data_IF_207992049152
#
_entry.id   IF_207992049152
#
_cell.length_a   1.000
_cell.length_b   1.000
_cell.length_c   1.000
_cell.angle_alpha   90.00
_cell.angle_beta   90.00
_cell.angle_gamma   90.00
#
_symmetry.space_group_name_H-M   'P 1'
#
loop_
_entity.id
_entity.type
_entity.pdbx_description
1 polymer ?
#
# COMPACT_ATOMS: atom_id res chain seq x y z
N UNK A 1 13.16 -30.91 -33.53
CA UNK A 1 12.71 -29.41 -33.84
C UNK A 1 12.30 -28.49 -32.77
N UNK A 2 13.19 -27.24 -32.56
CA UNK A 2 13.66 -26.38 -31.34
C UNK A 2 12.69 -25.60 -31.32
N UNK A 3 12.84 -25.16 -29.71
CA UNK A 3 11.90 -24.62 -28.83
C UNK A 3 12.09 -22.74 -29.48
N UNK A 4 11.14 -22.03 -30.07
CA UNK A 4 11.04 -20.56 -30.22
C UNK A 4 10.92 -19.87 -28.99
N UNK A 5 11.96 -19.31 -28.29
CA UNK A 5 11.82 -18.54 -27.54
C UNK A 5 10.67 -16.91 -27.26
N UNK A 6 9.35 -17.01 -26.73
CA UNK A 6 8.97 -15.69 -26.87
C UNK A 6 9.36 -14.82 -26.26
N UNK A 7 10.00 -13.84 -26.74
CA UNK A 7 10.21 -12.41 -25.89
C UNK A 7 9.57 -12.04 -25.20
N UNK A 8 9.76 -12.41 -23.93
CA UNK A 8 9.33 -11.46 -23.28
C UNK A 8 9.76 -9.69 -23.11
N UNK A 9 9.21 -8.68 -23.37
CA UNK A 9 9.15 -7.49 -22.68
C UNK A 9 10.31 -6.81 -21.58
N UNK A 10 11.59 -6.39 -22.07
CA UNK A 10 12.46 -6.21 -21.29
C UNK A 10 12.19 -6.20 -19.51
N UNK A 11 12.54 -6.98 -18.51
CA UNK A 11 12.30 -6.38 -17.35
C UNK A 11 12.93 -5.52 -17.02
N UNK A 12 13.96 -4.32 -17.46
CA UNK A 12 14.55 -3.88 -17.66
C UNK A 12 13.64 -1.94 -17.45
N UNK A 13 12.35 -2.41 -18.05
CA UNK A 13 11.98 -1.08 -17.71
C UNK A 13 10.98 -1.29 -16.09
N UNK A 14 10.58 -2.20 -15.50
CA UNK A 14 10.33 -2.33 -14.46
C UNK A 14 11.03 -2.17 -12.80
N UNK A 15 11.99 -2.13 -13.17
CA UNK A 15 13.28 -2.13 -12.41
C UNK A 15 13.84 -0.38 -12.16
N UNK A 16 13.58 0.64 -12.41
CA UNK A 16 13.59 2.12 -12.12
C UNK A 16 13.40 2.11 -10.71
N UNK A 17 14.36 1.51 -9.64
CA UNK A 17 14.30 1.79 -8.02
C UNK A 17 14.13 3.34 -8.78
N UNK A 18 13.71 4.13 -7.65
CA UNK A 18 13.60 5.34 -6.83
C UNK A 18 14.89 6.23 -6.61
N UNK A 19 15.80 5.73 -7.74
CA UNK A 19 17.24 6.64 -7.52
C UNK A 19 16.85 8.12 -8.31
N UNK A 20 16.47 8.93 -7.38
CA UNK A 20 16.77 10.14 -7.42
C UNK A 20 18.45 10.02 -7.96
N UNK A 21 18.58 9.71 -9.29
CA UNK A 21 19.70 10.36 -9.81
C UNK A 21 20.20 11.64 -9.06
N UNK A 22 21.08 11.84 -8.51
CA UNK A 22 22.30 13.19 -7.71
C UNK A 22 22.73 13.61 -9.22
N UNK A 23 21.72 14.28 -9.47
CA UNK A 23 22.50 15.22 -10.96
C UNK A 23 23.07 15.93 -9.93
N UNK A 24 24.52 16.31 -10.45
CA UNK A 24 25.72 16.97 -9.81
C UNK A 24 25.21 18.63 -10.10
N UNK A 25 24.24 19.28 -9.29
CA UNK A 25 23.89 20.40 -8.51
C UNK A 25 24.40 20.12 -7.41
N UNK A 26 25.16 21.04 -6.30
CA UNK A 26 25.62 20.85 -5.06
C UNK A 26 24.00 21.46 -4.45
N UNK A 27 22.74 21.37 -4.21
CA UNK A 27 22.22 21.56 -3.58
C UNK A 27 22.72 21.38 -1.69
N UNK A 28 23.22 22.16 -1.43
CA UNK A 28 23.57 22.90 -0.41
C UNK A 28 22.47 22.65 0.97
N UNK A 29 23.34 21.60 1.68
CA UNK A 29 21.94 20.91 2.72
C UNK A 29 21.14 21.99 3.50
N UNK A 30 20.47 22.87 3.04
CA UNK A 30 19.86 23.85 3.61
C UNK A 30 18.52 23.49 3.44
N UNK A 31 17.86 23.25 2.44
CA UNK A 31 16.35 22.76 2.10
C UNK A 31 15.98 21.15 2.14
N UNK A 32 16.10 20.32 3.15
CA UNK A 32 15.39 19.14 3.45
C UNK A 32 14.04 19.68 4.02
N UNK A 33 12.90 20.12 3.62
CA UNK A 33 12.35 19.80 4.68
C UNK A 33 12.13 19.24 6.03
N UNK A 34 12.57 19.64 7.49
CA UNK A 34 11.71 18.94 8.21
C UNK A 34 11.22 17.84 8.59
N UNK A 35 10.40 18.36 7.33
CA UNK A 35 8.68 17.78 7.98
C UNK A 35 8.61 16.47 7.18
N UNK A 36 10.22 15.56 6.53
CA UNK A 36 10.35 13.99 6.36
C UNK A 36 10.12 13.08 7.65
N UNK A 37 10.18 13.73 8.98
CA UNK A 37 10.42 13.22 9.98
C UNK A 37 9.22 12.70 10.82
N UNK A 38 8.16 13.27 10.10
CA UNK A 38 6.69 13.11 10.53
C UNK A 38 5.90 12.23 10.52
N UNK A 39 6.24 11.32 8.95
CA UNK A 39 5.16 10.45 8.71
C UNK A 39 5.91 8.99 8.20
N UNK A 40 6.46 8.36 9.51
CA UNK A 40 6.72 7.22 9.31
C UNK A 40 5.65 6.28 8.65
N UNK A 41 5.61 5.47 7.61
CA UNK A 41 4.94 4.43 6.82
C UNK A 41 4.09 3.83 7.78
N UNK A 42 4.65 3.10 8.72
CA UNK A 42 4.06 2.36 9.71
C UNK A 42 2.58 3.06 10.33
N UNK A 43 3.15 4.72 10.91
CA UNK A 43 1.95 5.32 11.56
C UNK A 43 0.78 5.74 10.81
N UNK A 44 1.46 6.03 9.93
CA UNK A 44 0.20 6.61 8.69
C UNK A 44 -0.03 5.01 8.20
N UNK A 45 0.22 4.04 8.18
CA UNK A 45 -1.27 2.63 7.79
C UNK A 45 -1.80 2.65 9.13
N UNK A 46 -1.41 3.26 9.90
CA UNK A 46 -1.97 2.63 11.59
C UNK A 46 -2.90 3.64 11.69
N UNK A 47 -2.89 5.12 11.59
CA UNK A 47 -4.11 5.94 11.38
C UNK A 47 -4.93 5.61 10.60
N UNK A 48 -4.54 5.82 9.07
CA UNK A 48 -5.68 5.20 8.28
C UNK A 48 -6.45 3.89 9.03
N UNK A 49 -6.12 3.57 9.43
CA UNK A 49 -7.08 1.84 9.86
C UNK A 49 -7.90 2.82 11.02
N UNK A 50 -7.12 3.21 12.04
CA UNK A 50 -7.82 3.66 13.43
C UNK A 50 -9.01 4.99 12.92
N UNK A 51 -9.02 5.44 11.58
CA UNK A 51 -9.88 6.29 11.11
C UNK A 51 -11.59 5.36 11.12
N UNK A 52 -10.88 4.44 10.98
CA UNK A 52 -12.59 3.45 10.99
C UNK A 52 -13.29 2.93 12.42
N UNK A 53 -12.72 3.43 14.03
CA UNK A 53 -12.86 3.52 14.92
C UNK A 53 -11.80 2.27 15.47
N UNK A 54 -12.03 2.17 16.70
CA UNK A 54 -10.67 0.90 17.49
C UNK A 54 -11.56 -0.13 18.01
N UNK A 55 -13.10 -0.28 18.10
CA UNK A 55 -13.99 -1.32 18.39
C UNK A 55 -13.69 -1.75 16.84
N UNK A 56 -13.08 -2.34 16.44
CA UNK A 56 -13.25 -3.18 15.14
C UNK A 56 -12.18 -4.31 14.87
N UNK A 57 -12.53 -5.44 14.07
CA UNK A 57 -11.36 -6.11 13.53
C UNK A 57 -10.57 -5.91 12.13
N UNK A 58 -9.61 -6.14 12.58
CA UNK A 58 -8.39 -6.11 11.52
C UNK A 58 -7.33 -6.94 11.07
N UNK A 59 -7.25 -7.56 10.00
CA UNK A 59 -6.03 -8.39 9.21
C UNK A 59 -5.79 -7.46 8.53
N UNK A 60 -4.53 -8.25 9.08
CA UNK A 60 -3.05 -7.55 8.99
C UNK A 60 -2.11 -8.50 7.94
N UNK A 61 -2.48 -8.58 6.69
CA UNK A 61 -2.02 -9.68 5.54
C UNK A 61 -0.59 -9.60 4.96
N UNK A 62 -0.14 -10.41 5.27
CA UNK A 62 1.51 -10.85 5.32
C UNK A 62 2.33 -10.21 6.12
N UNK A 63 1.50 -10.09 7.51
CA UNK A 63 2.12 -9.66 8.96
C UNK A 63 3.72 -9.80 9.01
N UNK A 64 4.35 -10.37 8.33
CA UNK A 64 5.92 -10.76 8.90
C UNK A 64 5.94 -10.96 10.01
N UNK A 65 6.73 -10.29 10.92
CA UNK A 65 7.41 -10.18 11.96
C UNK A 65 6.45 -9.53 12.74
N UNK A 66 5.05 -8.95 12.55
CA UNK A 66 4.18 -9.36 13.66
C UNK A 66 4.00 -7.39 13.81
N UNK A 67 5.23 -6.49 13.61
CA UNK A 67 5.29 -5.09 14.09
C UNK A 67 4.22 -4.60 13.96
N UNK A 68 3.51 -4.20 12.61
CA UNK A 68 2.25 -3.31 12.12
C UNK A 68 1.02 -3.85 13.25
N UNK A 69 0.67 -6.06 13.01
CA UNK A 69 -0.34 -6.49 14.17
C UNK A 69 -0.01 -6.06 15.49
N UNK A 70 0.95 -5.64 16.23
CA UNK A 70 1.33 -5.11 17.55
C UNK A 70 0.99 -3.50 17.37
N UNK A 71 1.64 -3.02 16.76
CA UNK A 71 1.55 -1.50 16.43
C UNK A 71 -0.26 -1.27 16.69
N UNK A 72 -1.01 -2.36 15.87
CA UNK A 72 -2.57 -1.49 15.84
C UNK A 72 -2.77 -2.34 17.33
N UNK A 73 -2.49 -3.19 18.06
CA UNK A 73 -3.00 -3.47 19.31
C UNK A 73 -2.54 -2.69 20.27
N UNK A 74 -1.24 -2.23 20.27
CA UNK A 74 -0.59 -1.29 21.43
C UNK A 74 -1.87 -0.10 21.04
N UNK A 75 -2.41 0.25 20.41
CA UNK A 75 -2.88 1.74 19.50
C UNK A 75 -4.77 1.65 20.06
N UNK A 76 -4.93 0.18 20.56
CA UNK A 76 -6.42 -0.24 21.22
C UNK A 76 -7.75 -0.90 20.52
N UNK A 77 -7.07 -1.24 18.99
CA UNK A 77 -7.99 -2.12 18.32
C UNK A 77 -8.15 -3.16 19.00
N UNK A 78 -9.54 -3.33 19.05
CA UNK A 78 -10.02 -4.48 19.34
C UNK A 78 -9.43 -5.63 18.97
N UNK A 79 -9.36 -6.22 18.02
CA UNK A 79 -9.26 -7.19 17.19
C UNK A 79 -8.33 -7.49 16.11
N UNK A 80 -6.76 -7.84 16.42
CA UNK A 80 -5.89 -7.77 15.29
C UNK A 80 -5.88 -9.09 14.81
N UNK A 81 -5.95 -9.58 13.68
CA UNK A 81 -5.10 -10.99 13.17
C UNK A 81 -4.05 -10.61 12.16
N UNK A 82 -2.81 -11.34 12.61
CA UNK A 82 -1.87 -11.22 11.92
C UNK A 82 -2.07 -12.42 11.04
N UNK A 83 -1.54 -11.99 9.40
CA UNK A 83 -1.77 -13.56 8.88
C UNK A 83 -0.61 -13.51 7.75
N UNK A 84 0.09 -14.48 8.10
CA UNK A 84 1.54 -14.89 6.74
C UNK A 84 1.75 -16.39 6.41
N UNK A 85 2.05 -15.96 5.23
CA UNK A 85 1.86 -17.85 4.16
C UNK A 85 3.58 -18.37 5.05
N UNK A 86 3.80 -17.81 5.46
CA UNK A 86 5.15 -18.30 5.91
C UNK A 86 5.12 -18.96 7.37
N UNK A 87 5.17 -19.78 7.99
CA UNK A 87 5.10 -20.39 9.57
C UNK A 87 6.25 -19.87 10.33
N UNK A 88 7.14 -19.57 9.63
CA UNK A 88 8.64 -19.02 10.43
C UNK A 88 8.27 -17.58 10.83
N UNK A 89 7.49 -17.10 9.77
CA UNK A 89 7.04 -15.41 10.21
C UNK A 89 5.81 -15.50 11.12
N UNK A 90 5.61 -16.21 11.26
CA UNK A 90 4.07 -16.45 12.46
C UNK A 90 4.79 -16.61 13.66
N UNK A 91 5.60 -17.71 13.82
CA UNK A 91 6.62 -17.98 14.51
C UNK A 91 7.20 -16.73 14.99
N UNK A 92 8.01 -16.27 14.60
CA UNK A 92 8.72 -15.15 15.07
C UNK A 92 7.60 -13.66 15.70
N UNK A 93 6.29 -14.02 15.01
CA UNK A 93 5.67 -12.77 15.24
C UNK A 93 4.86 -13.15 16.91
N UNK A 94 4.77 -14.53 16.83
CA UNK A 94 4.27 -14.84 18.10
C UNK A 94 5.42 -14.26 19.48
N UNK A 95 6.93 -14.60 19.04
CA UNK A 95 7.88 -14.98 19.97
C UNK A 95 7.70 -13.31 20.27
N UNK A 96 7.52 -12.54 19.42
CA UNK A 96 7.37 -10.60 19.49
C UNK A 96 6.42 -10.40 20.68
N UNK A 97 5.06 -11.26 20.09
CA UNK A 97 4.04 -10.77 21.12
C UNK A 97 4.38 -11.41 22.34
N UNK A 98 4.61 -12.43 22.84
CA UNK A 98 5.17 -12.80 24.13
C UNK A 98 5.99 -11.65 24.79
N UNK A 99 7.44 -11.48 23.77
CA UNK A 99 8.11 -10.53 25.12
C UNK A 99 7.59 -9.12 24.64
N UNK A 100 6.74 -8.70 23.98
CA UNK A 100 5.61 -7.58 24.20
C UNK A 100 4.73 -7.57 25.47
N UNK A 101 4.07 -8.56 25.70
CA UNK A 101 3.48 -8.81 27.02
C UNK A 101 3.82 -9.17 27.83
N UNK A 102 5.31 -9.88 28.29
CA UNK A 102 6.13 -9.23 29.27
C UNK A 102 6.86 -8.23 29.47
N UNK A 103 7.09 -7.09 28.47
CA UNK A 103 7.22 -5.73 28.84
C UNK A 103 6.26 -5.26 29.55
N UNK A 104 4.81 -5.23 28.95
CA UNK A 104 3.63 -4.66 29.42
C UNK A 104 3.17 -4.87 31.08
N UNK A 105 3.96 -6.26 31.30
CA UNK A 105 3.38 -6.59 33.01
C UNK A 105 4.62 -6.08 33.68
N UNK A 106 6.03 -6.13 33.37
CA UNK A 106 7.14 -6.06 33.92
C UNK A 106 6.93 -3.91 34.18
N UNK A 107 6.33 -3.65 33.70
CA UNK A 107 6.00 -2.16 33.61
C UNK A 107 4.94 -1.75 34.50
N UNK A 108 4.14 -2.65 35.49
CA UNK A 108 2.96 -2.87 36.76
C UNK A 108 3.61 -3.29 37.47
N UNK A 109 4.78 -4.55 37.67
CA UNK A 109 4.92 -4.90 39.10
C UNK A 109 6.32 -4.65 38.86
N UNK A 110 6.69 -3.88 40.29
CA UNK A 110 7.73 -4.74 41.06
C UNK A 110 6.95 -5.47 42.23
N UNK A 111 7.35 -6.92 41.67
CA UNK A 111 6.43 -8.23 42.66
C UNK A 111 6.73 -9.74 41.87
N UNK A 112 7.40 -10.00 42.51
CA UNK A 112 7.58 -11.72 42.70
C UNK A 112 7.36 -13.08 41.24
N UNK A 113 8.51 -13.76 41.32
CA UNK A 113 8.11 -14.93 40.70
C UNK A 113 7.34 -15.98 41.32
N UNK A 114 6.65 -16.77 39.74
CA UNK A 114 6.23 -17.80 39.90
C UNK A 114 6.18 -18.49 38.57
N UNK A 115 6.28 -19.57 38.32
CA UNK A 115 6.20 -20.34 37.14
C UNK A 115 4.84 -20.92 37.77
N UNK A 116 3.78 -21.23 37.22
CA UNK A 116 2.72 -21.81 36.76
C UNK A 116 1.82 -21.82 35.91
N UNK A 117 1.43 -22.55 35.26
CA UNK A 117 0.45 -22.14 33.94
C UNK A 117 -1.06 -22.40 34.52
N UNK A 118 -1.77 -20.88 34.24
CA UNK A 118 -3.11 -20.26 33.89
C UNK A 118 -3.09 -19.17 33.90
N UNK A 119 -3.46 -19.11 32.69
CA UNK A 119 -3.46 -17.86 32.35
C UNK A 119 -5.18 -17.29 31.88
N UNK A 120 -5.57 -16.54 33.01
CA UNK A 120 -6.71 -16.15 33.65
C UNK A 120 -6.59 -14.59 33.97
N UNK A 121 -5.44 -14.01 34.46
CA UNK A 121 -5.53 -12.48 35.28
C UNK A 121 -4.80 -11.06 34.24
N UNK A 122 -5.03 -11.31 32.85
CA UNK A 122 -4.69 -9.91 32.27
C UNK A 122 -6.26 -10.10 31.35
N UNK A 123 -7.16 -9.91 31.22
CA UNK A 123 -8.21 -9.59 30.37
C UNK A 123 -8.32 -8.47 29.60
N UNK A 124 -6.91 -8.25 29.08
CA UNK A 124 -7.13 -6.87 28.29
C UNK A 124 -8.37 -7.12 27.14
N UNK A 125 -9.39 -5.89 27.17
CA UNK A 125 -10.48 -6.40 25.98
C UNK A 125 -9.85 -6.73 24.46
N UNK A 126 -8.73 -5.93 24.26
CA UNK A 126 -8.58 -5.91 22.85
C UNK A 126 -7.44 -7.45 22.80
N UNK A 127 -7.82 -8.11 21.71
CA UNK A 127 -7.10 -9.51 21.09
C UNK A 127 -5.94 -9.41 20.07
N UNK A 128 -5.06 -10.06 19.99
CA UNK A 128 -4.28 -10.19 18.91
C UNK A 128 -3.74 -11.60 18.94
N UNK A 129 -3.88 -12.20 17.40
CA UNK A 129 -3.33 -13.76 17.43
C UNK A 129 -2.62 -13.26 15.84
N UNK A 130 -1.65 -14.82 15.60
CA UNK A 130 -1.47 -14.85 14.65
C UNK A 130 -1.70 -16.04 13.82
N UNK A 131 -2.04 -16.04 12.59
CA UNK A 131 -2.36 -16.92 11.81
C UNK A 131 -1.63 -17.23 10.49
N UNK A 132 -1.43 -18.99 10.14
CA UNK A 132 -0.74 -19.30 9.05
C UNK A 132 -2.05 -19.19 8.18
N UNK A 133 -1.76 -18.78 6.74
CA UNK A 133 -3.14 -18.06 5.55
C UNK A 133 -2.42 -17.67 4.49
N UNK A 134 -2.61 -17.66 3.54
CA UNK A 134 -2.84 -17.24 2.05
C UNK A 134 -3.76 -15.80 1.47
N UNK A 135 -3.36 -14.81 1.94
CA UNK A 135 -3.90 -14.13 1.82
C UNK A 135 -5.27 -13.66 3.13
N UNK A 136 -6.76 -13.83 2.48
CA UNK A 136 -7.86 -13.72 3.55
C UNK A 136 -8.61 -15.39 3.75
N UNK A 137 -8.14 -16.42 3.43
CA UNK A 137 -8.11 -17.67 3.81
C UNK A 137 -8.82 -18.04 5.04
N UNK A 138 -7.55 -17.47 5.87
CA UNK A 138 -7.93 -18.02 7.35
C UNK A 138 -8.92 -17.18 8.26
N UNK A 139 -9.88 -16.47 7.88
CA UNK A 139 -10.43 -15.30 8.06
C UNK A 139 -11.95 -15.55 7.67
N UNK A 140 -12.33 -16.46 6.97
CA UNK A 140 -13.30 -16.34 5.42
C UNK A 140 -14.76 -16.60 6.60
N UNK A 141 -14.66 -16.89 7.67
CA UNK A 141 -15.79 -16.97 8.39
C UNK A 141 -16.04 -15.55 9.54
N UNK A 142 -15.33 -14.79 9.50
CA UNK A 142 -15.09 -13.92 10.49
C UNK A 142 -15.29 -12.62 9.76
N UNK A 143 -16.18 -11.66 10.81
CA UNK A 143 -16.38 -10.38 10.71
C UNK A 143 -14.85 -9.82 10.43
N UNK A 144 -14.16 -9.11 9.44
CA UNK A 144 -13.50 -8.64 9.23
C UNK A 144 -13.84 -7.01 8.96
N UNK A 145 -13.42 -6.27 9.60
CA UNK A 145 -13.85 -4.68 9.11
C UNK A 145 -12.66 -4.30 8.59
N UNK A 146 -11.49 -4.02 8.69
CA UNK A 146 -10.25 -3.19 7.95
C UNK A 146 -9.28 -4.71 7.51
N UNK A 147 -9.28 -4.27 6.31
CA UNK A 147 -7.48 -5.37 6.07
C UNK A 147 -6.76 -4.57 5.46
N UNK A 148 -5.25 -4.50 6.04
CA UNK A 148 -4.17 -3.78 5.52
C UNK A 148 -3.49 -5.23 4.43
N UNK A 149 -2.61 -4.58 3.70
CA UNK A 149 -1.73 -4.95 2.89
C UNK A 149 -0.79 -3.95 2.51
N UNK A 150 0.11 -4.38 3.24
CA UNK A 150 1.59 -2.87 3.34
C UNK A 150 2.65 -3.64 2.83
N UNK A 151 3.77 -3.40 2.12
CA UNK A 151 4.82 -3.70 1.29
C UNK A 151 4.82 -5.00 0.10
N UNK A 152 3.22 -5.08 -0.23
CA UNK A 152 3.13 -5.79 -1.36
C UNK A 152 3.20 -5.14 -2.45
N UNK A 153 3.68 -5.99 -3.66
CA UNK A 153 3.48 -5.43 -5.03
C UNK A 153 2.03 -5.35 -5.27
N UNK A 154 1.32 -4.38 -6.07
CA UNK A 154 -0.16 -4.47 -6.86
C UNK A 154 -0.35 -5.74 -7.10
N UNK A 155 -0.15 -6.56 -7.65
CA UNK A 155 -0.19 -7.61 -8.63
C UNK A 155 -0.72 -8.53 -7.92
N UNK A 156 0.11 -8.79 -6.61
CA UNK A 156 -0.06 -10.21 -5.44
C UNK A 156 -1.31 -9.80 -4.32
N UNK A 157 -1.78 -7.87 -4.30
CA UNK A 157 -2.33 -7.64 -3.67
C UNK A 157 -3.95 -7.83 -4.48
N UNK A 158 -3.75 -7.82 -5.98
CA UNK A 158 -5.16 -7.87 -6.76
C UNK A 158 -5.55 -8.85 -6.43
N UNK A 159 -4.50 -10.36 -6.70
CA UNK A 159 -4.33 -11.72 -6.53
C UNK A 159 -5.44 -12.22 -5.38
N UNK A 160 -4.74 -11.92 -3.91
CA UNK A 160 -5.40 -12.06 -3.06
C UNK A 160 -6.65 -11.92 -2.52
N UNK A 161 -6.68 -10.09 -2.81
CA UNK A 161 -8.39 -9.39 -2.61
C UNK A 161 -9.11 -10.70 -4.03
N UNK A 162 -8.89 -10.88 -4.90
CA UNK A 162 -9.82 -11.65 -5.67
C UNK A 162 -10.02 -12.68 -5.34
N UNK A 163 -8.99 -13.90 -4.59
CA UNK A 163 -9.39 -15.32 -4.21
C UNK A 163 -9.81 -15.35 -2.83
N UNK A 164 -10.15 -13.89 -1.76
CA UNK A 164 -10.91 -13.83 -0.91
C UNK A 164 -12.11 -13.34 -0.91
N UNK A 165 -12.45 -13.51 -2.31
CA UNK A 165 -14.09 -12.99 -2.64
C UNK A 165 -14.99 -14.71 -2.29
N UNK A 166 -15.17 -14.92 -0.92
CA UNK A 166 -16.25 -15.79 -0.18
C UNK A 166 -17.46 -14.78 -0.11
N UNK A 167 -18.20 -15.48 -0.38
CA UNK A 167 -19.65 -14.56 -0.04
C UNK A 167 -19.40 -13.72 1.38
N UNK A 168 -19.00 -13.96 2.25
CA UNK A 168 -19.43 -13.88 3.33
C UNK A 168 -17.79 -13.07 4.22
N UNK A 169 -16.85 -13.09 3.75
CA UNK A 169 -15.66 -12.29 4.23
C UNK A 169 -15.85 -11.00 3.25
N UNK A 170 -16.11 -11.32 2.07
CA UNK A 170 -15.81 -10.11 1.52
C UNK A 170 -17.35 -8.58 1.34
N UNK A 171 -17.99 -9.43 2.08
CA UNK A 171 -19.35 -8.86 2.97
C UNK A 171 -18.87 -7.58 4.23
N UNK A 172 -18.26 -8.55 4.97
CA UNK A 172 -17.50 -7.66 6.30
C UNK A 172 -16.50 -6.56 5.98
N UNK A 173 -15.93 -6.92 5.15
CA UNK A 173 -14.62 -5.70 4.87
C UNK A 173 -15.42 -4.95 4.84
N UNK A 174 -14.95 -3.24 5.06
CA UNK A 174 -15.83 -1.73 5.08
C UNK A 174 -14.18 -1.15 4.33
N UNK A 175 -12.94 -1.36 5.13
CA UNK A 175 -12.32 -0.95 4.70
C UNK A 175 -10.93 -1.60 4.18
N UNK A 176 -10.50 -1.22 2.72
CA UNK A 176 -8.48 -1.38 2.67
C UNK A 176 -8.08 -0.42 3.13
N UNK A 177 -6.65 -0.77 4.04
CA UNK A 177 -5.52 0.35 4.12
C UNK A 177 -4.28 -0.51 3.02
N UNK A 178 -3.71 -0.03 1.95
CA UNK A 178 -2.73 -0.50 0.95
C UNK A 178 -1.86 0.38 0.88
N UNK A 179 -0.32 -0.66 0.83
CA UNK A 179 0.64 0.78 0.94
C UNK A 179 1.48 -0.31 -0.28
N UNK A 180 1.07 -0.01 -1.33
CA UNK A 180 2.24 -0.63 -2.67
C UNK A 180 3.18 0.08 -3.28
N UNK A 181 4.57 0.08 -4.07
CA UNK A 181 5.15 0.84 -4.63
C UNK A 181 4.43 1.80 -5.29
N UNK A 182 5.03 2.77 -5.32
CA UNK A 182 4.53 3.93 -6.13
C UNK A 182 4.48 4.04 -7.41
N UNK A 183 5.31 2.92 -8.25
CA UNK A 183 5.45 2.88 -9.37
C UNK A 183 4.27 2.24 -10.19
N UNK A 184 3.59 1.59 -9.63
CA UNK A 184 2.52 0.30 -10.20
C UNK A 184 0.90 0.72 -9.75
N UNK A 185 0.90 2.00 -9.85
CA UNK A 185 -0.47 2.69 -9.07
C UNK A 185 -1.68 2.25 -10.16
N UNK A 186 -1.10 3.10 -11.30
CA UNK A 186 -2.29 3.22 -12.54
C UNK A 186 -3.27 2.30 -12.60
N UNK A 187 -2.71 1.22 -13.06
CA UNK A 187 -4.03 -0.19 -13.75
C UNK A 187 -4.26 -0.29 -12.05
N UNK A 188 -3.76 -0.83 -10.86
CA UNK A 188 -4.39 -0.62 -9.93
C UNK A 188 -5.00 -0.10 -9.15
N UNK A 189 -5.38 1.33 -9.33
CA UNK A 189 -6.38 2.39 -8.78
C UNK A 189 -7.28 2.03 -10.27
N UNK A 190 -7.52 1.86 -11.26
CA UNK A 190 -8.60 1.43 -12.17
C UNK A 190 -8.73 -0.10 -12.03
N UNK A 191 -8.21 -0.90 -11.08
CA UNK A 191 -8.19 -2.39 -10.82
C UNK A 191 -9.59 -2.38 -9.38
N UNK A 192 -9.23 -1.29 -8.50
CA UNK A 192 -9.83 -0.54 -7.45
C UNK A 192 -11.09 -0.29 -7.59
N UNK A 193 -11.47 0.58 -8.37
CA UNK A 193 -12.41 1.12 -9.00
C UNK A 193 -13.26 0.25 -9.51
N UNK A 194 -12.84 -0.63 -10.89
CA UNK A 194 -13.65 -1.66 -10.97
C UNK A 194 -13.94 -2.43 -10.33
N UNK A 195 -13.34 -3.14 -9.29
CA UNK A 195 -13.67 -3.92 -7.83
C UNK A 195 -14.70 -3.07 -6.78
N UNK A 196 -15.56 -2.08 -7.14
CA UNK A 196 -16.18 -1.48 -6.24
C UNK A 196 -15.20 -0.78 -4.54
N UNK A 197 -14.58 -0.58 -5.11
CA UNK A 197 -13.38 0.15 -4.05
C UNK A 197 -13.41 1.42 -4.85
N UNK A 198 -13.21 2.47 -3.60
CA UNK A 198 -13.02 4.13 -3.78
C UNK A 198 -11.80 4.20 -3.21
N UNK A 199 -11.40 5.22 -3.75
CA UNK A 199 -10.03 6.24 -2.82
C UNK A 199 -10.29 7.17 -2.65
N UNK A 200 -9.93 6.69 -0.82
CA UNK A 200 -10.35 7.99 -0.11
C UNK A 200 -9.47 8.73 0.44
N UNK A 201 -8.21 8.30 0.50
CA UNK A 201 -6.96 9.15 1.20
C UNK A 201 -5.60 8.78 -0.04
N UNK A 202 -5.06 9.60 -0.09
CA UNK A 202 -3.54 8.71 -0.89
C UNK A 202 -2.46 9.52 0.29
N UNK A 203 -1.54 9.42 1.18
CA UNK A 203 -0.34 9.89 1.35
C UNK A 203 1.14 8.97 0.95
N UNK A 204 1.98 10.05 -0.07
CA UNK A 204 3.40 9.85 -0.39
C UNK A 204 4.39 9.49 0.61
N UNK A 205 4.43 8.64 0.92
CA UNK A 205 5.57 7.87 1.45
C UNK A 205 7.17 7.52 1.15
N UNK A 206 8.42 8.23 1.49
CA UNK A 206 9.58 8.07 1.13
C UNK A 206 10.18 7.66 2.39
N UNK A 207 11.00 6.22 1.59
CA UNK A 207 11.83 5.62 3.07
C UNK A 207 12.93 4.63 2.25
N UNK A 208 14.28 5.33 2.65
CA UNK A 208 14.85 4.35 2.44
C UNK A 208 14.92 4.62 0.60
N UNK A 209 15.04 5.80 0.23
CA UNK A 209 15.13 6.34 -1.16
C UNK A 209 14.21 5.62 -2.44
N UNK A 210 12.99 4.69 -1.35
CA UNK A 210 11.91 4.24 -2.36
C UNK A 210 10.39 5.13 -1.83
N UNK A 211 9.84 5.07 -2.79
CA UNK A 211 8.39 6.14 -3.18
C UNK A 211 7.27 4.88 -2.96
N UNK A 212 6.70 5.23 -1.78
CA UNK A 212 5.34 3.99 -1.73
C UNK A 212 4.16 5.39 -1.50
N UNK A 213 3.08 4.57 -1.76
CA UNK A 213 1.84 5.02 -1.41
C UNK A 213 0.79 4.64 -0.62
N UNK A 214 0.47 5.40 0.65
CA UNK A 214 -0.31 4.37 1.89
C UNK A 214 -1.61 5.22 0.96
N UNK A 215 -2.72 4.09 1.29
CA UNK A 215 -4.14 4.12 0.17
C UNK A 215 -4.84 4.16 1.30
N UNK A 216 -5.82 4.55 1.53
CA UNK A 216 -7.11 3.94 2.46
C UNK A 216 -8.34 4.06 1.39
N UNK A 217 -8.78 2.74 1.08
CA UNK A 217 -10.19 2.10 0.20
C UNK A 217 -11.20 2.20 1.22
N UNK A 218 -12.55 2.68 0.80
CA UNK A 218 -13.91 2.04 1.43
C UNK A 218 -14.53 1.60 0.36
N UNK A 219 -15.63 0.87 0.43
CA UNK A 219 -16.81 0.36 -0.05
C UNK A 219 -17.34 1.33 -0.89
N UNK A 220 -17.25 1.51 -2.73
CA UNK A 220 -17.92 2.64 -3.60
C UNK A 220 -19.33 2.58 -2.95
N UNK A 221 -20.15 3.49 -2.17
CA UNK A 221 -21.32 4.36 -2.13
C UNK A 221 -21.43 5.15 -3.07
N UNK A 222 -22.48 4.83 -3.88
CA UNK A 222 -23.29 6.22 -5.00
C UNK A 222 -23.20 5.60 -5.93
N UNK A 223 -23.22 6.25 -7.03
CA UNK A 223 -23.14 6.86 -8.60
C UNK A 223 -21.87 6.51 -9.79
N UNK A 224 -22.26 6.18 -10.55
CA UNK A 224 -20.80 5.90 -11.61
C UNK A 224 -19.98 6.97 -12.19
N UNK A 225 -19.58 7.19 -11.36
CA UNK A 225 -18.48 8.41 -12.07
C UNK A 225 -17.26 7.50 -12.97
N UNK A 226 -16.93 8.49 -14.21
CA UNK A 226 -15.50 7.74 -14.69
C UNK A 226 -14.43 8.41 -14.17
N UNK A 227 -13.28 7.94 -13.88
CA UNK A 227 -11.87 8.64 -13.72
C UNK A 227 -11.44 9.10 -14.26
N UNK A 228 -11.04 10.01 -14.04
CA UNK A 228 -10.36 10.81 -15.14
C UNK A 228 -8.51 10.46 -15.33
N UNK A 229 -8.11 10.85 -16.14
CA UNK A 229 -6.46 10.93 -16.02
C UNK A 229 -5.50 11.35 -14.94
N UNK A 230 -5.97 12.09 -14.20
CA UNK A 230 -5.21 12.52 -12.95
C UNK A 230 -5.81 11.34 -11.47
N UNK A 231 -6.99 11.08 -11.82
CA UNK A 231 -7.26 10.22 -10.79
C UNK A 231 -6.15 9.12 -10.88
N UNK A 232 -6.06 8.52 -11.59
CA UNK A 232 -5.44 7.57 -12.55
C UNK A 232 -4.01 7.09 -11.79
N UNK A 233 -3.23 8.64 -12.77
CA UNK A 233 -1.77 8.96 -12.05
C UNK A 233 -1.33 9.41 -11.07
N UNK A 234 -2.27 10.04 -10.50
CA UNK A 234 -2.21 11.05 -9.47
C UNK A 234 -2.60 10.55 -8.04
N UNK A 235 -4.12 10.40 -8.43
CA UNK A 235 -4.99 9.61 -7.38
C UNK A 235 -5.08 10.84 -6.51
N UNK A 236 -5.40 10.80 -5.19
CA UNK A 236 -5.85 11.71 -4.28
C UNK A 236 -4.85 12.33 -3.99
N UNK A 237 -3.72 12.36 -4.36
CA UNK A 237 -2.18 12.90 -4.08
C UNK A 237 -1.98 14.41 -4.83
N UNK A 238 -2.93 14.21 -6.20
CA UNK A 238 -3.35 16.17 -6.83
C UNK A 238 -3.68 16.80 -6.08
N UNK A 239 -4.44 16.37 -5.19
CA UNK A 239 -5.01 17.50 -3.76
C UNK A 239 -3.71 18.00 -3.04
N UNK A 240 -2.57 17.19 -3.01
CA UNK A 240 -1.99 17.94 -2.23
C UNK A 240 -0.71 19.05 -3.31
N UNK A 241 -1.21 19.81 -4.09
CA UNK A 241 -0.70 20.76 -5.00
C UNK A 241 1.15 21.56 -3.84
N UNK A 242 0.98 21.56 -2.79
CA UNK A 242 1.93 22.57 -2.11
C UNK A 242 3.37 21.50 -2.30
N UNK A 243 2.81 20.52 -1.92
CA UNK A 243 4.59 18.94 -1.70
C UNK A 243 5.21 18.88 -2.79
N UNK A 244 6.07 19.45 -2.51
CA UNK A 244 7.71 18.91 -3.13
C UNK A 244 7.63 17.63 -3.28
N UNK A 245 7.57 16.73 -2.53
CA UNK A 245 7.70 15.05 -2.89
C UNK A 245 6.67 14.81 -4.03
N UNK A 246 4.94 15.35 -3.70
CA UNK A 246 4.11 15.39 -4.83
C UNK A 246 4.30 15.84 -6.19
N UNK A 247 4.77 16.64 -5.93
CA UNK A 247 5.72 17.24 -7.28
C UNK A 247 6.45 17.01 -8.01
N UNK A 248 7.46 16.27 -7.54
CA UNK A 248 8.63 15.30 -7.73
C UNK A 248 8.24 13.77 -8.38
N UNK A 249 6.96 13.61 -7.92
CA UNK A 249 6.38 12.40 -7.74
C UNK A 249 5.86 12.64 -9.78
N UNK A 250 4.82 13.19 -9.56
CA UNK A 250 3.78 13.92 -10.92
C UNK A 250 5.02 14.30 -11.89
N UNK A 251 6.32 14.84 -11.82
CA UNK A 251 7.39 14.89 -12.67
C UNK A 251 7.45 13.79 -13.16
N UNK A 252 8.15 12.56 -12.27
CA UNK A 252 8.58 11.37 -12.74
C UNK A 252 7.56 10.64 -13.12
N UNK A 253 6.38 10.63 -12.62
CA UNK A 253 4.90 10.62 -13.60
C UNK A 253 4.70 10.73 -14.95
N UNK A 254 5.46 11.93 -15.27
CA UNK A 254 4.93 12.61 -16.70
C UNK A 254 6.40 12.55 -17.39
N UNK A 255 7.63 12.26 -16.70
CA UNK A 255 8.58 11.83 -17.99
C UNK A 255 8.30 10.23 -18.29
N UNK A 256 8.06 9.13 -16.71
CA UNK A 256 7.76 7.83 -17.51
C UNK A 256 6.54 7.88 -18.50
N UNK A 257 5.49 8.42 -18.22
CA UNK A 257 4.30 8.61 -19.89
C UNK A 257 5.19 9.23 -21.54
N UNK A 258 6.23 10.41 -21.07
CA UNK A 258 6.83 10.50 -22.35
C UNK A 258 7.68 9.57 -22.95
N UNK A 259 7.92 8.58 -22.07
CA UNK A 259 9.39 7.53 -22.66
C UNK A 259 8.15 6.51 -23.16
N UNK A 260 6.74 5.96 -22.60
CA UNK A 260 6.08 5.24 -22.96
C UNK A 260 5.41 5.46 -24.07
N UNK A 261 5.48 6.70 -24.38
CA UNK A 261 4.83 7.58 -25.77
C UNK A 261 5.41 7.49 -26.55
N UNK A 262 7.35 7.32 -26.55
CA UNK A 262 7.99 7.78 -27.66
C UNK A 262 8.20 6.36 -28.20
N UNK A 263 8.51 5.19 -27.08
CA UNK A 263 8.27 4.04 -27.49
C UNK A 263 7.15 3.38 -28.68
N UNK A 264 5.90 3.76 -28.01
CA UNK A 264 4.84 3.41 -28.90
C UNK A 264 4.74 3.73 -29.93
N UNK A 265 4.66 5.48 -30.24
CA UNK A 265 5.24 6.07 -31.30
C UNK A 265 6.63 5.34 -32.56
N UNK A 266 7.00 5.07 -31.78
CA UNK A 266 8.28 4.81 -32.45
C UNK A 266 7.38 3.04 -33.19
N UNK A 267 6.79 2.35 -32.81
CA UNK A 267 6.11 1.05 -33.14
C UNK A 267 4.80 1.09 -34.28
N UNK A 268 4.13 2.52 -33.89
CA UNK A 268 3.28 3.15 -35.00
C UNK A 268 4.31 3.44 -36.14
N UNK A 269 5.09 4.52 -36.28
CA UNK A 269 5.62 4.99 -37.27
C UNK A 269 6.66 3.15 -38.01
N UNK A 270 6.92 2.75 -37.73
CA UNK A 270 7.25 0.84 -38.11
C UNK A 270 5.93 -0.32 -38.20
N UNK A 271 4.73 0.27 -38.30
CA UNK A 271 3.55 -0.03 -38.40
C UNK A 271 3.38 -1.58 -37.64
N UNK A 272 3.83 -1.40 -36.13
CA UNK A 272 3.86 -2.49 -35.32
C UNK A 272 3.32 -2.62 -33.71
N UNK A 273 2.68 -1.20 -33.97
CA UNK A 273 1.82 -0.80 -32.65
C UNK A 273 0.04 -1.56 -33.10
N UNK A 274 0.43 -2.07 -31.55
CA UNK A 274 -0.78 -3.70 -31.82
C UNK A 274 -2.12 -2.62 -31.00
N UNK A 275 -2.38 -1.58 -30.46
CA UNK A 275 -3.22 -0.68 -29.99
C UNK A 275 -2.90 0.46 -29.69
N UNK A 276 -3.56 1.91 -30.52
CA UNK A 276 -3.66 2.99 -30.80
C UNK A 276 -4.31 3.47 -29.50
N UNK A 277 -5.33 3.02 -28.82
CA UNK A 277 -5.51 3.47 -27.22
C UNK A 277 -4.55 3.31 -25.88
N UNK A 278 -3.71 2.39 -26.27
CA UNK A 278 -2.12 2.55 -25.54
C UNK A 278 -1.55 3.56 -25.60
N UNK A 279 -1.12 4.31 -27.02
CA UNK A 279 -0.09 5.43 -27.27
C UNK A 279 -1.16 6.56 -26.75
N UNK A 280 -2.66 6.36 -27.20
CA UNK A 280 -3.32 7.68 -26.85
C UNK A 280 -3.59 7.96 -25.10
N UNK A 281 -3.61 6.67 -24.31
CA UNK A 281 -3.65 6.64 -22.64
C UNK A 281 -2.12 7.35 -22.27
N UNK A 282 -0.71 7.31 -23.33
CA UNK A 282 0.04 7.55 -22.08
C UNK A 282 0.34 9.06 -22.98
N UNK A 283 -0.18 9.49 -24.41
CA UNK A 283 -0.46 11.07 -24.53
C UNK A 283 -1.16 12.24 -23.62
N UNK A 284 -2.10 11.28 -23.41
CA UNK A 284 -3.54 12.31 -22.62
C UNK A 284 -2.65 12.59 -21.21
N UNK A 285 -2.12 11.24 -20.65
CA UNK A 285 -1.33 11.44 -19.18
C UNK A 285 -0.40 12.32 -19.31
N UNK A 286 0.99 12.35 -20.36
CA UNK A 286 1.72 13.47 -20.29
C UNK A 286 1.23 14.73 -20.52
N UNK A 287 0.40 14.83 -21.30
CA UNK A 287 -0.58 16.20 -21.46
C UNK A 287 -0.99 17.04 -20.01
N UNK A 288 -2.05 16.11 -19.54
CA UNK A 288 -2.59 16.03 -17.76
C UNK A 288 -1.75 16.58 -16.59
N UNK A 289 -0.80 15.65 -16.70
CA UNK A 289 0.06 15.86 -16.09
C UNK A 289 1.19 17.17 -15.90
N UNK A 290 1.31 17.74 -17.56
CA UNK A 290 2.05 19.22 -17.73
C UNK A 290 1.62 19.32 -17.57
N UNK A 291 -0.08 19.81 -17.90
CA UNK A 291 -0.92 20.97 -17.15
C UNK A 291 -1.47 20.83 -15.68
N UNK A 292 -1.43 20.05 -14.89
CA UNK A 292 -1.32 20.06 -13.44
C UNK A 292 0.25 20.43 -12.85
N UNK A 293 1.71 20.50 -13.19
CA UNK A 293 2.48 20.86 -13.28
C UNK A 293 2.97 22.81 -13.15
N UNK A 294 2.07 23.28 -14.31
CA UNK A 294 1.75 24.55 -14.38
C UNK A 294 0.82 25.23 -13.83
N UNK A 295 -0.44 25.17 -13.58
CA UNK A 295 -1.60 25.68 -13.19
C UNK A 295 -1.39 26.51 -11.55
N UNK A 296 -0.11 25.79 -10.93
CA UNK A 296 0.86 26.65 -9.52
C UNK A 296 1.52 27.45 -9.65
N UNK A 297 2.13 28.06 -10.98
CA UNK A 297 2.94 29.25 -11.70
C UNK A 297 2.18 30.26 -11.36
N UNK A 298 0.42 30.46 -11.32
CA UNK A 298 0.34 31.69 -11.73
C UNK A 298 -0.64 31.50 -9.91
#
# INVERSE_FOLDING_TARGET
MMWCLSSRPSLVLQRRRFKLETTTTRWDDADIDDECEKHNRAETIVNYALESGKDVVVADVGCGHGQMSLLLHSRGVKRVIGIDKSQNEVNYANECLRSFRRKSTSASESGESGDDDDDEHQKTKNKIEFRIGDGLESVTEENVDVVIFAGMGTKLIRKLLSRGRSVETSSSVRTLVINPPAGELVEFREWLWQNKWCIEKESLIIENANAHVVMKCTKKTGEEKTLSVLDLWLGKLQEEKKSSNVKAYAINRREYAKERMGVLEGLQSEGRLRDERELERYRNAYVALASWLEEEKT
#
